data_IF_799157158217
#
_entry.id   IF_799157158217
#
_cell.length_a   1.000
_cell.length_b   1.000
_cell.length_c   1.000
_cell.angle_alpha   90.00
_cell.angle_beta   90.00
_cell.angle_gamma   90.00
#
_symmetry.space_group_name_H-M   'P 1'
#
loop_
_entity.id
_entity.type
_entity.pdbx_description
1 polymer ?
#
# COMPACT_ATOMS: atom_id res chain seq x y z
N UNK A 1 -30.07 -6.14 16.98
CA UNK A 1 -30.28 -7.10 15.72
C UNK A 1 -28.85 -6.90 14.94
N UNK A 2 -28.04 -7.55 15.50
CA UNK A 2 -26.90 -7.24 13.89
C UNK A 2 -27.18 -8.11 12.22
N UNK A 3 -27.31 -6.87 11.80
CA UNK A 3 -27.60 -7.18 10.42
C UNK A 3 -26.37 -8.47 9.94
N UNK A 4 -26.40 -9.26 9.41
CA UNK A 4 -25.44 -10.36 8.97
C UNK A 4 -24.45 -9.10 7.92
N UNK A 5 -23.94 -8.59 7.81
CA UNK A 5 -23.41 -7.72 6.66
C UNK A 5 -22.56 -8.91 5.73
N UNK A 6 -22.95 -9.32 4.73
CA UNK A 6 -22.85 -10.12 3.51
C UNK A 6 -21.18 -9.66 3.15
N UNK A 7 -20.14 -9.78 3.55
CA UNK A 7 -18.85 -9.80 3.39
C UNK A 7 -18.11 -10.30 2.22
N UNK A 8 -18.75 -11.22 1.34
CA UNK A 8 -18.61 -11.39 0.26
C UNK A 8 -19.03 -10.53 -1.16
N UNK A 9 -19.80 -9.87 -0.75
CA UNK A 9 -20.85 -8.92 -2.22
C UNK A 9 -19.72 -7.60 -2.20
N UNK A 10 -19.29 -7.92 -3.49
CA UNK A 10 -18.86 -6.62 -4.04
C UNK A 10 -19.64 -5.11 -3.81
N UNK A 11 -18.94 -4.91 -3.01
CA UNK A 11 -19.55 -3.17 -2.60
C UNK A 11 -19.15 -1.79 -3.46
N UNK A 12 -18.40 -2.44 -4.34
CA UNK A 12 -17.68 -1.35 -5.48
C UNK A 12 -17.96 -1.36 -7.00
N UNK A 13 -18.03 -1.06 -7.38
CA UNK A 13 -17.44 -0.42 -8.96
C UNK A 13 -15.85 -1.18 -9.18
N UNK A 14 -15.88 -1.56 -10.40
CA UNK A 14 -14.38 -1.38 -10.84
C UNK A 14 -13.95 0.42 -11.13
N UNK A 15 -14.89 1.29 -11.13
CA UNK A 15 -14.13 2.53 -10.95
C UNK A 15 -14.27 2.92 -9.82
N UNK A 16 -14.56 2.64 -8.96
CA UNK A 16 -14.41 2.97 -7.38
C UNK A 16 -13.77 2.84 -6.75
N UNK A 17 -13.25 1.50 -7.27
CA UNK A 17 -11.94 0.40 -7.28
C UNK A 17 -10.41 1.00 -7.86
N UNK A 18 -10.63 1.76 -8.37
CA UNK A 18 -9.20 2.11 -9.30
C UNK A 18 -9.16 3.67 -8.53
N UNK A 19 -10.46 4.41 -8.36
CA UNK A 19 -10.44 5.69 -7.53
C UNK A 19 -9.76 5.09 -6.40
N UNK A 20 -10.20 4.58 -5.51
CA UNK A 20 -9.68 4.05 -3.91
C UNK A 20 -8.20 3.41 -4.26
N UNK A 21 -7.80 2.56 -5.21
CA UNK A 21 -6.65 2.60 -5.63
C UNK A 21 -5.45 3.78 -5.76
N UNK A 22 -5.98 4.87 -6.68
CA UNK A 22 -5.28 5.76 -6.84
C UNK A 22 -5.05 6.23 -5.55
N UNK A 23 -5.68 7.03 -4.95
CA UNK A 23 -6.46 7.98 -3.88
C UNK A 23 -5.51 7.09 -2.57
N UNK A 24 -4.99 5.91 -2.69
CA UNK A 24 -3.89 4.98 -1.48
C UNK A 24 -3.03 4.94 -2.16
N UNK A 25 -2.80 5.01 -3.21
CA UNK A 25 -1.03 5.53 -3.67
C UNK A 25 -0.72 6.97 -4.10
N UNK A 26 -1.92 8.04 -3.54
CA UNK A 26 -1.86 8.89 -3.22
C UNK A 26 -2.15 9.78 -1.63
N UNK A 27 -2.01 8.91 -0.77
CA UNK A 27 -2.09 9.03 0.34
C UNK A 27 -1.30 10.53 0.83
N UNK A 28 -2.08 11.24 1.94
CA UNK A 28 -0.94 12.44 2.35
C UNK A 28 -1.36 13.23 1.40
N UNK A 29 -2.20 13.13 0.50
CA UNK A 29 -2.27 14.46 -0.48
C UNK A 29 -3.69 14.36 -1.17
N UNK A 30 -4.23 15.56 -1.53
CA UNK A 30 -5.33 15.89 -2.16
C UNK A 30 -4.73 16.03 -3.44
N UNK A 31 -6.32 15.98 -4.08
CA UNK A 31 -6.53 15.58 -6.07
C UNK A 31 -7.99 16.47 -6.38
N UNK A 32 -8.03 17.19 -7.23
CA UNK A 32 -8.97 17.34 -7.81
C UNK A 32 -9.64 16.37 -8.81
N UNK A 33 -11.18 16.46 -8.89
CA UNK A 33 -12.07 15.90 -10.20
C UNK A 33 -10.81 15.44 -11.51
N UNK A 34 -10.34 16.73 -11.84
CA UNK A 34 -9.64 16.48 -12.83
C UNK A 34 -8.27 15.77 -12.86
N UNK A 35 -7.21 15.76 -11.76
CA UNK A 35 -6.38 15.11 -11.41
C UNK A 35 -6.50 13.77 -11.67
N UNK A 36 -7.66 13.34 -10.77
CA UNK A 36 -8.26 12.07 -9.98
C UNK A 36 -8.56 11.44 -11.91
N UNK A 37 -9.12 12.39 -12.75
CA UNK A 37 -9.61 11.47 -13.91
C UNK A 37 -8.92 11.48 -14.71
N UNK A 38 -7.53 12.30 -14.82
CA UNK A 38 -6.51 11.63 -15.39
C UNK A 38 -5.80 10.49 -15.23
N UNK A 39 -5.61 10.36 -13.91
CA UNK A 39 -4.91 9.03 -13.32
C UNK A 39 -5.89 7.88 -13.35
N UNK A 40 -6.67 8.15 -12.89
CA UNK A 40 -7.74 6.52 -13.55
C UNK A 40 -7.79 6.56 -15.15
N UNK A 41 -7.71 7.71 -16.01
CA UNK A 41 -8.17 7.80 -17.13
C UNK A 41 -9.82 7.20 -17.64
N UNK A 42 -10.36 8.32 -17.16
CA UNK A 42 -11.64 8.05 -17.26
C UNK A 42 -12.45 10.08 -17.29
N UNK A 43 -13.79 10.27 -17.25
CA UNK A 43 -14.12 11.69 -18.05
C UNK A 43 -14.13 12.17 -16.09
N UNK A 44 -14.25 13.10 -16.05
CA UNK A 44 -14.67 14.15 -14.94
C UNK A 44 -15.67 13.83 -14.38
N UNK A 45 -17.12 13.80 -15.35
CA UNK A 45 -18.35 13.29 -15.05
C UNK A 45 -18.22 12.30 -14.04
N UNK A 46 -17.71 10.94 -14.50
CA UNK A 46 -17.29 9.35 -14.09
C UNK A 46 -17.14 9.54 -12.51
N UNK A 47 -15.74 10.13 -12.40
CA UNK A 47 -15.41 10.65 -11.14
C UNK A 47 -16.19 10.80 -10.43
N UNK A 48 -17.17 12.57 -10.58
CA UNK A 48 -17.70 12.91 -9.93
C UNK A 48 -19.36 12.02 -9.47
N UNK A 49 -19.52 11.21 -10.45
CA UNK A 49 -20.69 10.25 -10.04
C UNK A 49 -20.26 8.95 -9.09
N UNK A 50 -19.20 8.93 -8.84
CA UNK A 50 -18.53 8.01 -8.27
C UNK A 50 -18.69 8.31 -6.44
N UNK A 51 -17.68 9.94 -6.29
CA UNK A 51 -17.47 10.55 -5.22
C UNK A 51 -18.67 10.05 -3.93
N UNK A 52 -20.00 10.50 -4.39
CA UNK A 52 -20.64 10.50 -2.98
C UNK A 52 -20.98 8.91 -2.18
N UNK A 53 -20.71 7.82 -3.27
CA UNK A 53 -21.01 6.57 -2.17
C UNK A 53 -19.78 5.88 -1.67
N UNK A 54 -18.30 6.92 -2.24
CA UNK A 54 -17.19 6.23 -1.47
C UNK A 54 -17.36 7.41 -0.64
N UNK A 55 -17.21 8.67 -0.33
CA UNK A 55 -17.71 9.65 0.44
C UNK A 55 -18.71 8.86 2.12
N UNK A 56 -20.08 8.47 1.26
CA UNK A 56 -21.06 7.96 1.89
C UNK A 56 -20.22 6.71 2.66
N UNK A 57 -19.97 5.86 2.46
CA UNK A 57 -18.84 4.87 2.93
C UNK A 57 -17.72 5.44 4.13
N UNK A 58 -17.51 6.25 4.14
CA UNK A 58 -16.20 6.88 4.76
C UNK A 58 -14.86 6.60 4.35
N UNK A 59 -14.53 6.66 3.31
CA UNK A 59 -13.58 5.73 2.47
C UNK A 59 -12.56 7.13 2.19
N UNK A 60 -13.60 7.76 1.68
CA UNK A 60 -12.75 9.12 1.54
C UNK A 60 -13.37 10.48 1.82
N UNK A 61 -12.48 11.39 1.78
CA UNK A 61 -13.28 13.15 2.31
C UNK A 61 -12.99 13.62 1.09
N UNK A 62 -14.60 14.45 1.05
CA UNK A 62 -14.29 15.44 -0.37
C UNK A 62 -15.10 16.73 0.24
N UNK A 63 -14.01 17.87 -0.33
CA UNK A 63 -14.36 18.99 0.37
C UNK A 63 -14.21 20.14 -0.95
N UNK A 64 -14.92 21.47 -0.76
CA UNK A 64 -14.59 22.03 -1.82
C UNK A 64 -13.59 23.36 -1.39
N UNK A 65 -12.60 23.49 -2.14
CA UNK A 65 -11.54 24.44 -2.05
C UNK A 65 -12.35 25.63 -2.10
N UNK A 66 -11.85 26.64 -0.81
CA UNK A 66 -12.50 28.02 -0.21
C UNK A 66 -11.83 28.88 -1.85
N UNK A 67 -10.54 28.69 -2.24
CA UNK A 67 -9.71 30.08 -2.96
C UNK A 67 -10.37 29.65 -4.37
N UNK A 68 -10.07 28.39 -4.87
CA UNK A 68 -10.62 27.69 -6.43
C UNK A 68 -11.74 27.12 -6.53
N UNK A 69 -12.29 27.17 -5.52
CA UNK A 69 -14.04 26.32 -5.62
C UNK A 69 -14.02 25.06 -6.16
N UNK A 70 -13.28 24.37 -6.45
CA UNK A 70 -12.73 22.95 -7.11
C UNK A 70 -12.64 22.16 -5.80
N UNK A 71 -13.07 20.72 -6.35
CA UNK A 71 -12.80 19.69 -4.99
C UNK A 71 -11.72 19.25 -4.87
N UNK A 72 -11.43 19.16 -3.82
CA UNK A 72 -10.20 18.45 -2.77
C UNK A 72 -10.73 17.18 -2.18
N UNK A 73 -9.99 15.77 -2.92
CA UNK A 73 -10.58 14.59 -2.78
C UNK A 73 -9.27 14.02 -1.66
N UNK A 74 -9.63 13.31 -1.18
CA UNK A 74 -8.44 12.29 -0.04
C UNK A 74 -8.92 11.41 0.43
N UNK A 75 -7.85 10.36 0.38
CA UNK A 75 -8.41 9.22 1.36
C UNK A 75 -8.48 9.73 2.77
N UNK A 76 -9.74 8.80 3.08
CA UNK A 76 -9.92 8.89 4.57
C UNK A 76 -9.17 8.46 5.59
N UNK A 77 -7.73 8.40 6.06
CA UNK A 77 -6.94 8.34 6.86
C UNK A 77 -6.90 8.17 8.30
N UNK A 78 -8.04 9.06 8.76
CA UNK A 78 -8.12 8.75 10.10
C UNK A 78 -9.68 7.54 10.59
N UNK A 79 -10.05 7.24 9.07
CA UNK A 79 -10.40 5.84 9.88
C UNK A 79 -9.81 4.19 9.84
N UNK A 80 -9.67 3.93 10.75
CA UNK A 80 -8.89 2.39 10.55
C UNK A 80 -9.42 1.77 9.83
N UNK A 81 -10.71 1.44 9.25
CA UNK A 81 -10.86 0.50 8.20
C UNK A 81 -10.24 0.81 7.05
N UNK A 82 -10.11 2.11 6.48
CA UNK A 82 -9.34 2.74 5.30
C UNK A 82 -8.16 2.60 5.33
N UNK A 83 -7.25 2.06 6.44
CA UNK A 83 -5.83 2.01 7.00
C UNK A 83 -5.59 0.39 6.56
N UNK A 84 -7.25 -0.08 7.14
CA UNK A 84 -6.84 -1.95 6.62
C UNK A 84 -7.24 -2.19 5.36
N UNK A 85 -7.73 -1.19 4.63
CA UNK A 85 -7.78 -1.80 3.13
C UNK A 85 -6.57 -1.23 2.29
N UNK A 86 -5.99 -0.42 2.61
CA UNK A 86 -4.77 0.14 2.73
C UNK A 86 -3.85 -0.64 2.57
N UNK A 87 -3.34 -1.50 3.49
CA UNK A 87 -2.63 -2.42 3.94
C UNK A 87 -2.63 -3.67 2.98
N UNK A 88 -3.76 -3.86 2.39
CA UNK A 88 -4.30 -5.10 1.64
C UNK A 88 -4.24 -4.92 0.34
N UNK A 89 -4.25 -3.24 -0.15
CA UNK A 89 -3.70 -2.94 -1.46
C UNK A 89 -2.72 -3.10 -1.67
N UNK A 90 -2.29 -2.45 -0.72
CA UNK A 90 -0.21 -2.10 -0.96
C UNK A 90 0.75 -3.52 -0.55
N UNK A 91 0.05 -5.01 0.02
CA UNK A 91 0.32 -5.99 -0.52
C UNK A 91 -0.04 -6.54 -1.53
N UNK A 92 -1.24 -6.18 -2.26
CA UNK A 92 -1.78 -6.60 -3.75
C UNK A 92 -0.92 -6.05 -4.52
N UNK A 93 -0.18 -4.70 -4.56
CA UNK A 93 0.64 -3.86 -5.70
C UNK A 93 1.95 -4.49 -5.18
N UNK A 94 2.41 -4.79 -4.43
CA UNK A 94 3.06 -5.94 -4.35
C UNK A 94 3.76 -7.42 -4.78
N UNK A 95 2.61 -7.61 -4.97
CA UNK A 95 2.14 -8.89 -5.74
C UNK A 95 2.33 -9.13 -7.58
N UNK A 96 1.28 -8.03 -7.91
CA UNK A 96 0.99 -7.56 -9.00
C UNK A 96 2.04 -7.19 -9.86
N UNK A 97 3.12 -6.56 -8.68
CA UNK A 97 4.00 -6.16 -9.45
C UNK A 97 5.36 -6.91 -10.00
N UNK A 98 5.40 -8.20 -9.76
CA UNK A 98 5.91 -9.36 -9.64
C UNK A 98 7.41 -9.01 -8.79
N UNK A 99 7.31 -8.09 -7.94
CA UNK A 99 8.40 -8.11 -7.28
C UNK A 99 8.86 -8.84 -6.40
N UNK A 100 7.72 -9.66 -5.50
CA UNK A 100 8.00 -10.89 -4.56
C UNK A 100 8.79 -11.97 -5.28
N UNK A 101 8.28 -11.92 -6.68
CA UNK A 101 8.88 -13.26 -7.69
C UNK A 101 10.24 -13.12 -7.60
N UNK A 102 10.81 -11.58 -8.13
CA UNK A 102 11.80 -10.95 -8.56
C UNK A 102 12.89 -11.17 -7.24
N UNK A 103 12.53 -10.65 -6.39
CA UNK A 103 13.28 -11.58 -5.15
C UNK A 103 13.44 -13.12 -4.73
N UNK A 104 12.28 -13.90 -4.97
CA UNK A 104 12.72 -15.41 -4.12
C UNK A 104 13.62 -15.71 -5.73
N UNK A 105 13.29 -15.33 -6.62
CA UNK A 105 14.35 -16.01 -7.57
C UNK A 105 15.25 -15.64 -7.24
N UNK A 106 16.00 -14.47 -6.69
CA UNK A 106 17.42 -13.92 -6.54
C UNK A 106 18.02 -14.41 -5.09
N UNK A 107 17.32 -14.72 -4.33
CA UNK A 107 17.43 -15.00 -2.75
C UNK A 107 16.65 -16.32 -2.28
N UNK A 108 17.22 -17.31 -2.82
CA UNK A 108 16.69 -18.59 -2.69
C UNK A 108 16.87 -19.03 -1.35
N UNK A 109 15.51 -19.46 -0.46
CA UNK A 109 16.04 -19.96 0.90
C UNK A 109 16.18 -18.85 1.70
N UNK A 110 16.36 -17.33 1.58
CA UNK A 110 15.76 -16.43 2.26
C UNK A 110 14.50 -16.14 3.26
N UNK A 111 14.35 -15.46 4.09
CA UNK A 111 13.45 -14.89 4.69
C UNK A 111 13.14 -13.46 4.21
N UNK A 112 11.93 -12.87 3.55
CA UNK A 112 11.73 -12.20 2.96
C UNK A 112 10.67 -11.22 3.75
N UNK A 113 10.90 -10.22 4.18
CA UNK A 113 10.19 -9.02 5.16
C UNK A 113 9.47 -7.97 4.51
N UNK A 114 8.55 -8.02 4.12
CA UNK A 114 7.83 -6.25 3.92
C UNK A 114 7.31 -5.51 5.41
N UNK A 115 8.21 -4.55 5.58
CA UNK A 115 7.98 -4.16 7.22
C UNK A 115 7.70 -2.53 6.87
N UNK A 116 7.52 -1.55 7.98
CA UNK A 116 6.87 -0.35 7.98
C UNK A 116 6.11 0.35 7.63
N UNK A 117 6.19 1.71 7.67
CA UNK A 117 4.74 2.00 7.36
C UNK A 117 3.73 1.47 6.63
N UNK A 118 4.49 0.90 5.16
CA UNK A 118 3.97 0.29 4.08
C UNK A 118 3.82 -1.24 4.15
N UNK A 119 3.77 -1.37 5.36
CA UNK A 119 3.60 -2.80 6.02
C UNK A 119 2.09 -2.67 6.85
N UNK A 120 1.58 -1.92 6.73
CA UNK A 120 1.26 -1.18 7.78
C UNK A 120 -0.49 -0.36 7.70
N UNK A 121 0.21 -0.36 6.11
CA UNK A 121 -0.88 0.88 5.42
C UNK A 121 -1.09 2.47 5.59
N UNK A 122 -0.34 2.61 6.72
CA UNK A 122 -0.11 4.09 7.30
C UNK A 122 0.76 4.94 6.38
N UNK A 123 1.22 4.37 5.41
CA UNK A 123 2.60 5.13 4.12
C UNK A 123 1.77 6.53 3.54
N UNK A 124 2.45 7.17 3.25
CA UNK A 124 2.23 8.22 2.53
C UNK A 124 3.03 8.58 1.22
N UNK A 125 2.57 9.80 0.67
CA UNK A 125 3.55 9.28 -1.20
C UNK A 125 4.88 9.74 -0.62
N UNK A 126 5.07 10.12 0.67
CA UNK A 126 6.66 10.49 0.84
C UNK A 126 7.37 9.64 1.47
N UNK A 127 6.60 8.27 1.32
CA UNK A 127 7.16 7.13 2.37
C UNK A 127 7.69 6.55 1.33
N UNK A 128 8.78 5.04 1.99
CA UNK A 128 9.73 4.47 0.91
C UNK A 128 9.08 2.94 0.99
N UNK A 129 9.07 1.92 0.68
CA UNK A 129 8.99 0.64 0.51
C UNK A 129 10.61 -0.33 1.66
N UNK A 130 9.85 -0.70 2.88
CA UNK A 130 11.03 -1.35 3.87
C UNK A 130 10.78 -2.81 3.49
N UNK A 131 11.81 -3.25 2.80
CA UNK A 131 12.42 -4.69 2.85
C UNK A 131 13.43 -5.01 3.87
N UNK A 132 13.13 -6.47 4.68
CA UNK A 132 14.35 -7.47 5.28
C UNK A 132 14.46 -8.35 4.07
N UNK A 133 15.69 -8.78 4.14
CA UNK A 133 16.26 -9.94 3.25
C UNK A 133 17.10 -10.28 4.20
N UNK A 134 16.64 -11.27 5.03
CA UNK A 134 17.35 -12.35 5.82
C UNK A 134 17.77 -13.72 5.47
N UNK A 135 19.02 -14.34 6.19
CA UNK A 135 20.04 -15.62 5.56
C UNK A 135 20.51 -15.57 4.61
N UNK A 136 21.14 -14.25 3.87
CA UNK A 136 21.90 -14.20 2.15
C UNK A 136 22.49 -12.74 2.71
N UNK A 137 24.24 -13.06 1.96
CA UNK A 137 24.14 -11.68 1.64
C UNK A 137 23.77 -10.48 0.82
N UNK A 138 24.59 -9.32 1.08
CA UNK A 138 24.25 -8.24 -0.42
C UNK A 138 24.65 -8.66 -1.19
N UNK A 139 23.42 -8.17 -2.21
CA UNK A 139 23.25 -8.43 -3.55
C UNK A 139 23.25 -6.44 -4.37
N UNK A 140 23.59 -6.62 -4.91
CA UNK A 140 23.39 -5.43 -6.06
C UNK A 140 22.24 -5.41 -6.52
N UNK A 141 20.81 -4.65 -6.60
CA UNK A 141 19.59 -4.49 -6.90
C UNK A 141 18.99 -3.81 -8.14
N UNK A 142 18.66 -3.90 -9.38
CA UNK A 142 18.05 -3.37 -10.26
C UNK A 142 16.43 -2.78 -9.77
N UNK A 143 15.77 -1.69 -9.26
CA UNK A 143 14.91 -1.59 -8.57
C UNK A 143 13.94 -0.53 -9.34
N UNK A 144 14.54 -0.24 -10.47
CA UNK A 144 13.88 1.28 -10.79
C UNK A 144 12.71 1.10 -11.42
N UNK A 145 12.61 -0.35 -12.17
CA UNK A 145 11.75 -0.81 -12.64
C UNK A 145 9.69 -1.18 -11.81
N UNK A 146 10.44 -1.55 -10.39
CA UNK A 146 9.46 -1.75 -9.47
C UNK A 146 9.28 -0.75 -8.60
N UNK A 147 10.41 0.61 -8.48
CA UNK A 147 9.79 1.71 -8.11
C UNK A 147 9.09 2.81 -8.65
N UNK A 148 9.45 2.42 -10.36
CA UNK A 148 8.25 2.93 -11.28
C UNK A 148 6.80 2.74 -10.80
N UNK A 149 6.48 1.77 -11.13
CA UNK A 149 5.30 0.48 -10.79
C UNK A 149 4.29 0.89 -9.50
N UNK A 150 5.43 0.91 -8.19
CA UNK A 150 5.12 1.38 -7.08
C UNK A 150 4.74 2.72 -6.65
N UNK A 151 5.45 3.24 -7.67
CA UNK A 151 5.40 5.15 -7.20
C UNK A 151 6.44 5.44 -5.84
N UNK A 152 7.25 4.34 -5.85
CA UNK A 152 7.47 4.67 -4.24
C UNK A 152 9.46 4.21 -4.21
N UNK A 153 9.87 4.93 -3.36
CA UNK A 153 11.53 3.92 -3.23
C UNK A 153 11.39 2.79 -2.39
N UNK A 154 12.13 1.64 -3.05
CA UNK A 154 12.51 0.52 -2.21
C UNK A 154 13.55 0.68 -1.36
N UNK A 155 13.29 0.06 -0.02
CA UNK A 155 14.73 0.00 0.60
C UNK A 155 14.85 -1.10 0.94
N UNK A 156 16.21 -2.03 0.82
CA UNK A 156 16.58 -3.51 0.84
C UNK A 156 17.34 -3.40 2.02
N UNK A 157 16.88 -4.05 3.13
CA UNK A 157 17.95 -4.08 3.95
C UNK A 157 18.64 -5.59 4.01
N UNK A 158 19.79 -6.27 3.90
CA UNK A 158 20.45 -7.68 4.06
C UNK A 158 20.83 -7.80 5.67
N UNK A 159 20.43 -9.15 5.80
CA UNK A 159 20.94 -9.23 7.31
C UNK A 159 21.34 -10.57 6.75
N UNK A 160 22.34 -11.44 7.61
CA UNK A 160 23.05 -12.71 7.91
C UNK A 160 21.85 -13.65 8.80
N UNK A 161 21.69 -13.16 9.35
CA UNK A 161 20.40 -13.77 10.51
C UNK A 161 20.13 -12.87 11.58
N UNK A 162 18.97 -13.07 12.07
CA UNK A 162 18.56 -12.15 12.79
C UNK A 162 18.63 -12.00 14.41
N UNK A 163 19.95 -12.88 14.57
CA UNK A 163 21.08 -12.22 15.65
C UNK A 163 21.44 -11.17 15.32
N UNK A 164 22.29 -11.00 14.79
CA UNK A 164 22.34 -9.73 13.97
C UNK A 164 22.12 -8.46 13.66
N UNK A 165 21.02 -8.54 13.78
CA UNK A 165 19.66 -7.66 13.90
C UNK A 165 19.73 -6.58 15.86
N UNK A 166 19.46 -5.47 15.75
CA UNK A 166 19.31 -4.62 16.59
C UNK A 166 18.23 -4.98 17.16
N UNK A 167 17.74 -5.24 18.46
CA UNK A 167 16.50 -5.52 19.08
C UNK A 167 15.52 -4.78 18.64
N UNK A 168 14.98 -3.55 18.36
CA UNK A 168 14.42 -2.78 18.00
C UNK A 168 13.90 -2.77 16.55
N UNK A 169 14.86 -2.79 15.74
CA UNK A 169 15.05 -2.53 14.28
C UNK A 169 14.34 -4.20 14.15
N UNK A 170 14.97 -5.30 14.96
CA UNK A 170 14.26 -6.54 14.61
C UNK A 170 12.66 -6.65 14.81
N UNK A 171 12.23 -6.32 16.04
CA UNK A 171 10.94 -6.53 16.49
C UNK A 171 9.86 -5.51 15.53
N UNK A 172 10.59 -4.23 15.04
CA UNK A 172 9.94 -3.33 14.08
C UNK A 172 9.94 -4.68 12.95
N UNK A 173 11.05 -5.10 11.80
CA UNK A 173 10.99 -6.27 10.73
C UNK A 173 9.65 -7.44 11.57
N UNK A 174 9.80 -8.12 12.57
CA UNK A 174 9.04 -8.90 12.38
C UNK A 174 7.46 -8.63 13.23
N UNK A 175 7.03 -7.45 13.00
CA UNK A 175 5.67 -7.05 13.36
C UNK A 175 5.43 -6.78 11.67
N UNK A 176 6.24 -6.59 10.62
CA UNK A 176 5.98 -6.97 9.28
C UNK A 176 4.56 -7.97 8.97
N UNK A 177 5.06 -7.92 7.30
CA UNK A 177 4.68 -8.86 6.62
C UNK A 177 5.32 -10.06 5.85
N UNK A 178 5.70 -11.06 6.18
CA UNK A 178 6.67 -12.08 5.88
C UNK A 178 5.96 -12.71 4.31
N UNK A 179 6.89 -12.00 3.48
CA UNK A 179 6.48 -12.15 1.81
C UNK A 179 6.90 -13.37 1.33
N UNK A 180 8.29 -13.86 2.24
CA UNK A 180 8.50 -14.88 1.57
C UNK A 180 9.44 -15.67 2.92
N UNK A 181 9.32 -16.91 2.81
CA UNK A 181 10.36 -17.66 3.79
C UNK A 181 9.42 -18.19 5.15
N UNK A 182 10.09 -18.37 6.21
CA UNK A 182 9.22 -18.41 7.32
C UNK A 182 10.60 -18.15 8.40
N UNK A 183 9.29 -17.70 9.73
CA UNK A 183 10.69 -17.35 10.73
C UNK A 183 10.51 -18.87 11.59
N UNK A 184 11.22 -19.46 12.15
CA UNK A 184 11.70 -20.51 13.07
C UNK A 184 12.15 -20.05 14.44
N UNK A 185 11.01 -19.85 15.75
CA UNK A 185 11.39 -19.15 16.97
C UNK A 185 11.52 -20.86 18.01
N UNK A 186 12.12 -22.20 17.88
CA UNK A 186 11.70 -23.39 18.32
C UNK A 186 13.12 -24.25 17.45
N UNK A 187 14.60 -23.77 18.00
CA UNK A 187 15.50 -24.72 17.42
C UNK A 187 16.10 -25.40 19.00
#
# INVERSE_FOLDING_TARGET
MLTMVNISKLKLTLLEQEILRTLNKKAGTTLNARNLSNLVSVSQPAISKSLPKLEKLDLITVRKDKLSGRLSIELNRDNQKVIGLKRVDNLKQIYDSDFVYYLYDLFPGSTIILFGSYSHGEDTILSDIDIAIIGTKEKILDLANFEKLLERKIIINFYKDFKSINAHLLNNILNGIVIRGSIELWQ
#
